data_IF_697902961694
#
_entry.id   IF_697902961694
#
_cell.length_a   1.000
_cell.length_b   1.000
_cell.length_c   1.000
_cell.angle_alpha   90.00
_cell.angle_beta   90.00
_cell.angle_gamma   90.00
#
_symmetry.space_group_name_H-M   'P 1'
#
loop_
_entity.id
_entity.type
_entity.pdbx_description
1 polymer ?
#
# COMPACT_ATOMS: atom_id res chain seq x y z
N UNK A 1 -3.89 9.80 -18.16
CA UNK A 1 -2.51 9.16 -17.42
C UNK A 1 -2.22 9.14 -16.54
N UNK A 2 -2.50 8.04 -15.49
CA UNK A 2 -1.80 8.38 -14.28
C UNK A 2 0.08 8.98 -14.28
N UNK A 3 0.08 9.62 -13.58
CA UNK A 3 1.59 9.59 -13.47
C UNK A 3 2.27 9.49 -12.03
N UNK A 4 3.16 9.32 -11.84
CA UNK A 4 3.95 8.63 -9.82
C UNK A 4 4.90 9.28 -9.73
N UNK A 5 5.23 9.61 -9.11
CA UNK A 5 6.74 9.87 -8.32
C UNK A 5 6.74 9.56 -6.99
N UNK A 6 7.90 9.47 -6.63
CA UNK A 6 8.22 9.24 -5.22
C UNK A 6 8.70 11.01 -4.10
N UNK A 7 7.76 10.64 -3.51
CA UNK A 7 7.50 12.15 -2.59
C UNK A 7 8.23 12.22 -1.26
N UNK A 8 8.40 13.06 -0.18
CA UNK A 8 8.91 13.17 0.97
C UNK A 8 7.31 13.05 1.43
N UNK A 9 7.91 12.03 2.69
CA UNK A 9 6.62 11.76 3.25
C UNK A 9 5.75 12.98 4.25
N UNK A 10 6.37 14.11 4.35
CA UNK A 10 5.97 15.61 4.21
C UNK A 10 4.95 16.37 3.41
N UNK A 11 4.47 15.66 2.24
CA UNK A 11 4.20 16.20 1.39
C UNK A 11 2.35 16.16 1.75
N UNK A 12 1.76 17.44 1.33
CA UNK A 12 0.47 17.89 2.19
C UNK A 12 -0.51 16.54 1.02
N UNK A 13 -0.10 15.92 0.06
CA UNK A 13 -1.59 15.90 -0.61
C UNK A 13 -1.27 14.25 0.25
N UNK A 14 -0.14 13.53 0.64
CA UNK A 14 0.10 12.18 0.87
C UNK A 14 -0.79 12.44 2.05
N UNK A 15 -0.94 13.64 3.39
CA UNK A 15 -1.67 13.98 4.13
C UNK A 15 -3.18 13.59 4.10
N UNK A 16 -3.41 14.04 3.24
CA UNK A 16 -4.90 14.42 2.36
C UNK A 16 -5.42 12.73 2.16
N UNK A 17 -4.33 12.22 1.48
CA UNK A 17 -4.72 10.75 0.76
C UNK A 17 -4.77 9.62 1.80
N UNK A 18 -3.76 9.70 3.09
CA UNK A 18 -3.98 8.68 4.53
C UNK A 18 -4.98 9.20 4.82
N UNK A 19 -5.51 10.34 5.18
CA UNK A 19 -6.33 10.66 5.99
C UNK A 19 -7.89 10.20 5.45
N UNK A 20 -7.88 10.03 4.14
CA UNK A 20 -8.97 9.81 3.58
C UNK A 20 -9.14 7.87 3.25
N UNK A 21 -7.58 7.55 3.60
CA UNK A 21 -7.40 5.90 3.81
C UNK A 21 -8.26 5.42 5.09
N UNK A 22 -7.67 6.24 6.10
CA UNK A 22 -8.17 5.96 7.54
C UNK A 22 -9.60 6.03 7.83
N UNK A 23 -10.40 6.94 7.32
CA UNK A 23 -11.75 6.79 7.02
C UNK A 23 -12.28 5.76 6.43
N UNK A 24 -12.05 5.55 5.31
CA UNK A 24 -12.12 4.35 4.52
C UNK A 24 -12.07 3.15 5.47
N UNK A 25 -11.31 2.84 5.79
CA UNK A 25 -10.66 1.88 6.46
C UNK A 25 -11.69 1.43 7.99
N UNK A 26 -11.71 2.61 8.80
CA UNK A 26 -12.48 3.04 9.69
C UNK A 26 -14.09 2.77 9.30
N UNK A 27 -14.84 2.79 7.98
CA UNK A 27 -15.87 2.32 7.84
C UNK A 27 -15.91 1.24 7.54
N UNK A 28 -14.60 0.02 6.99
CA UNK A 28 -14.78 -1.12 6.59
C UNK A 28 -14.55 -1.98 7.76
N UNK A 29 -13.95 -1.54 8.15
CA UNK A 29 -13.10 -2.63 9.40
C UNK A 29 -13.65 -2.04 10.64
N UNK A 30 -13.48 -1.18 11.00
CA UNK A 30 -14.07 -0.55 12.79
C UNK A 30 -12.48 -0.17 13.05
N UNK A 31 -11.53 -0.32 12.33
CA UNK A 31 -9.99 0.19 12.73
C UNK A 31 -9.74 1.06 11.45
N UNK A 32 -8.84 2.26 11.74
CA UNK A 32 -8.53 2.95 10.89
C UNK A 32 -6.95 2.60 10.15
N UNK A 33 -6.23 1.69 10.60
CA UNK A 33 -5.11 1.36 10.34
C UNK A 33 -4.01 1.85 10.77
N UNK A 34 -3.89 3.44 11.91
CA UNK A 34 -2.89 3.75 12.03
C UNK A 34 -1.84 3.03 12.70
N UNK A 35 -2.34 2.32 14.23
CA UNK A 35 -1.69 1.62 14.42
C UNK A 35 -0.74 0.55 14.39
N UNK A 36 -0.81 0.22 12.78
CA UNK A 36 0.26 -0.81 12.37
C UNK A 36 1.10 0.47 11.64
N UNK A 37 1.43 1.12 11.51
CA UNK A 37 2.20 2.34 10.60
C UNK A 37 2.75 2.95 11.86
N UNK A 38 4.20 3.53 11.99
CA UNK A 38 4.88 4.31 12.43
C UNK A 38 5.09 5.75 11.76
N UNK A 39 5.63 6.57 12.25
CA UNK A 39 6.16 7.67 11.04
C UNK A 39 7.45 7.19 11.34
N UNK A 40 8.66 6.98 12.35
CA UNK A 40 9.41 5.96 12.49
C UNK A 40 10.13 5.44 11.47
N UNK A 41 8.97 4.48 10.91
CA UNK A 41 9.45 3.19 9.67
C UNK A 41 9.99 4.24 8.80
N UNK A 42 11.15 3.48 7.86
CA UNK A 42 11.97 4.18 7.32
C UNK A 42 11.03 4.00 5.60
N UNK A 43 9.57 4.82 5.54
CA UNK A 43 9.27 4.89 4.15
C UNK A 43 9.79 5.33 3.06
N UNK A 44 9.41 4.41 2.08
CA UNK A 44 9.40 5.35 0.53
C UNK A 44 8.06 5.58 -0.03
N UNK A 45 7.47 6.98 -0.37
CA UNK A 45 6.28 7.19 -0.94
C UNK A 45 6.15 7.24 -2.28
N UNK A 46 5.03 7.23 -2.59
CA UNK A 46 4.60 7.33 -4.32
C UNK A 46 3.32 8.23 -4.13
N UNK A 47 2.86 8.99 -4.81
CA UNK A 47 1.87 9.67 -4.55
C UNK A 47 1.34 9.41 -6.80
N UNK A 48 0.51 9.17 -6.27
CA UNK A 48 -0.34 9.07 -7.72
C UNK A 48 -0.86 10.71 -8.24
N UNK A 49 -1.21 11.16 -9.56
CA UNK A 49 -1.63 12.57 -10.14
C UNK A 49 -2.52 11.97 -10.95
N UNK A 50 -3.13 12.25 -11.57
CA UNK A 50 -3.84 12.62 -12.77
C UNK A 50 -3.50 13.80 -13.50
N UNK A 51 -4.30 13.77 -14.75
CA UNK A 51 -3.53 14.87 -16.05
C UNK A 51 -3.51 16.19 -15.08
N UNK A 52 -4.34 16.71 -14.90
CA UNK A 52 -4.42 17.83 -14.23
C UNK A 52 -3.50 18.33 -13.24
N UNK A 53 -2.82 17.58 -12.14
CA UNK A 53 -2.54 17.28 -11.29
C UNK A 53 -3.02 17.02 -10.21
N UNK A 54 -3.92 16.57 -10.26
CA UNK A 54 -5.11 16.07 -8.43
C UNK A 54 -4.16 14.92 -8.03
N UNK A 55 -3.79 14.93 -6.95
CA UNK A 55 -3.59 13.53 -6.17
C UNK A 55 -4.57 12.54 -6.34
N UNK A 56 -4.44 11.47 -6.96
CA UNK A 56 -5.84 10.45 -6.83
C UNK A 56 -5.09 8.74 -6.18
N UNK A 57 -3.68 8.84 -5.90
CA UNK A 57 -3.70 7.66 -5.24
C UNK A 57 -2.42 7.96 -4.35
N UNK A 58 -1.82 6.72 -3.47
CA UNK A 58 -0.39 7.05 -2.58
C UNK A 58 -0.34 5.38 -2.27
N UNK A 59 1.22 5.37 -1.61
CA UNK A 59 1.55 4.09 -1.03
C UNK A 59 2.79 3.84 -0.43
N UNK A 60 3.14 3.41 0.35
CA UNK A 60 4.22 3.39 1.03
C UNK A 60 4.95 1.95 0.77
N UNK A 61 6.43 2.03 0.34
CA UNK A 61 7.40 0.76 0.77
C UNK A 61 8.40 0.99 2.20
N UNK A 62 7.92 0.03 3.17
CA UNK A 62 8.70 0.08 4.31
C UNK A 62 10.05 -1.15 4.83
N UNK A 63 10.75 -0.85 4.49
CA UNK A 63 12.38 -1.76 4.53
C UNK A 63 11.62 -2.78 6.00
N UNK A 64 11.66 -4.21 5.56
CA UNK A 64 12.19 -5.41 6.56
C UNK A 64 12.82 -6.05 6.69
N UNK A 65 13.56 -6.29 5.19
CA UNK A 65 14.90 -7.15 5.21
C UNK A 65 15.71 -6.46 4.03
N UNK A 66 16.65 -7.06 3.90
CA UNK A 66 17.98 -7.23 2.68
C UNK A 66 17.09 -7.37 1.54
N UNK A 67 15.93 -8.59 1.87
CA UNK A 67 15.29 -9.04 0.59
C UNK A 67 13.78 -8.91 0.17
N UNK A 68 12.94 -7.86 1.87
CA UNK A 68 11.72 -8.03 1.68
C UNK A 68 11.66 -6.39 2.11
N UNK A 69 10.52 -6.18 1.36
CA UNK A 69 9.88 -4.52 1.45
C UNK A 69 8.53 -4.85 2.00
N UNK A 70 8.20 -4.14 2.84
CA UNK A 70 5.83 -4.54 3.15
C UNK A 70 5.48 -2.85 2.55
N UNK A 71 4.59 -3.08 1.84
CA UNK A 71 3.46 -2.52 1.18
C UNK A 71 2.60 -1.95 2.15
N UNK A 72 2.50 -0.81 2.44
CA UNK A 72 1.79 0.12 3.50
C UNK A 72 0.81 1.23 2.89
N UNK A 73 -0.21 1.62 3.46
CA UNK A 73 -0.79 2.56 2.92
C UNK A 73 -1.14 2.80 1.91
N UNK A 74 -1.54 1.66 1.33
CA UNK A 74 -1.77 1.96 -0.37
C UNK A 74 -4.00 1.78 -0.27
N UNK A 75 -3.47 3.30 -1.20
CA UNK A 75 -4.64 4.12 -1.14
C UNK A 75 -5.20 4.55 -3.39
N UNK A 76 -6.27 4.45 -3.49
CA UNK A 76 -6.92 5.20 -4.76
C UNK A 76 -8.09 5.31 -4.16
N UNK A 77 -8.38 6.99 -5.29
CA UNK A 77 -9.55 7.22 -4.80
C UNK A 77 -10.15 7.08 -5.68
N UNK A 78 -10.03 5.99 -6.42
CA UNK A 78 -10.82 5.03 -7.86
C UNK A 78 -12.05 6.60 -8.77
N UNK A 79 -11.26 7.10 -8.69
CA UNK A 79 -11.23 8.40 -9.80
C UNK A 79 -11.65 8.13 -11.22
N UNK A 80 -10.33 7.45 -11.33
CA UNK A 80 -9.65 7.14 -13.06
C UNK A 80 -9.40 5.67 -12.10
N UNK A 81 -10.04 4.70 -13.85
CA UNK A 81 -9.73 3.11 -13.47
C UNK A 81 -8.01 3.44 -13.89
N UNK A 82 -7.39 2.22 -13.35
CA UNK A 82 -6.00 1.51 -13.99
C UNK A 82 -5.29 2.64 -12.66
N UNK A 83 -5.59 3.22 -11.39
CA UNK A 83 -4.82 3.84 -10.68
C UNK A 83 -3.91 2.87 -9.78
N UNK A 84 -4.63 2.38 -8.97
CA UNK A 84 -4.35 1.42 -8.37
C UNK A 84 -3.28 0.10 -8.93
N UNK A 85 -3.42 -0.09 -9.93
CA UNK A 85 -2.72 -1.02 -10.79
C UNK A 85 -1.25 -0.16 -10.91
N UNK A 86 -1.37 1.28 -11.84
CA UNK A 86 -0.38 2.42 -12.18
C UNK A 86 0.66 2.49 -10.68
N UNK A 87 -0.13 2.82 -9.23
CA UNK A 87 0.50 2.98 -8.42
C UNK A 87 1.44 1.60 -7.92
N UNK A 88 0.73 0.54 -7.92
CA UNK A 88 1.18 -0.66 -7.55
C UNK A 88 2.81 -1.07 -8.17
N UNK A 89 2.55 -1.07 -9.60
CA UNK A 89 3.90 -1.38 -10.93
C UNK A 89 5.04 -0.80 -10.26
N UNK A 90 4.33 0.88 -9.87
CA UNK A 90 5.68 2.05 -9.76
C UNK A 90 6.41 1.65 -8.59
N UNK A 91 5.07 1.23 -7.42
CA UNK A 91 6.23 0.78 -6.10
C UNK A 91 6.98 -0.76 -6.33
N UNK A 92 6.65 -1.80 -7.03
CA UNK A 92 7.36 -2.90 -7.34
C UNK A 92 8.30 -2.73 -8.03
N UNK A 93 8.54 -1.51 -9.18
CA UNK A 93 9.71 -1.23 -9.63
C UNK A 93 10.66 -0.27 -8.77
N UNK A 94 9.75 0.50 -7.82
CA UNK A 94 10.55 1.30 -7.29
C UNK A 94 11.73 -0.24 -5.74
N UNK A 95 10.60 -0.55 -5.62
CA UNK A 95 11.63 -2.17 -4.82
C UNK A 95 12.37 -2.82 -5.46
N UNK A 96 12.49 -3.41 -6.87
CA UNK A 96 13.50 -3.89 -7.73
C UNK A 96 14.60 -2.65 -7.48
N UNK A 97 14.19 -1.81 -8.07
CA UNK A 97 15.49 -1.05 -7.84
C UNK A 97 16.72 -0.51 -6.66
N UNK A 98 15.88 -0.89 -5.38
CA UNK A 98 16.48 -0.84 -4.16
C UNK A 98 16.90 -2.23 -4.03
N UNK A 99 16.66 -3.08 -4.73
CA UNK A 99 17.73 -4.66 -4.64
C UNK A 99 16.23 -5.90 -4.03
N UNK A 100 15.37 -5.27 -3.46
CA UNK A 100 14.25 -5.88 -2.66
C UNK A 100 13.98 -6.96 -4.21
N UNK A 101 13.67 -8.26 -3.50
CA UNK A 101 13.42 -9.65 -3.95
C UNK A 101 11.53 -9.97 -3.83
N UNK A 102 11.52 -9.73 -3.00
CA UNK A 102 10.02 -9.74 -2.23
C UNK A 102 9.22 -8.39 -2.27
N UNK A 103 7.81 -8.31 -2.14
CA UNK A 103 7.31 -7.39 -1.64
C UNK A 103 5.80 -8.02 -0.63
N UNK A 104 5.66 -8.36 0.68
CA UNK A 104 4.67 -8.25 1.76
C UNK A 104 3.74 -7.42 1.82
N UNK A 105 2.85 -7.77 2.83
CA UNK A 105 1.59 -6.78 2.79
C UNK A 105 0.22 -7.77 3.43
N UNK A 106 -0.25 -6.66 4.31
CA UNK A 106 -1.71 -6.87 5.23
C UNK A 106 -2.45 -6.60 4.83
N UNK A 107 -3.47 -6.79 4.72
CA UNK A 107 -4.86 -6.43 4.74
C UNK A 107 -6.10 -7.39 5.56
N UNK A 108 -7.46 -6.75 5.88
CA UNK A 108 -8.36 -7.53 6.48
C UNK A 108 -9.41 -8.09 5.42
N UNK A 109 -10.23 -9.31 6.37
CA UNK A 109 -10.90 -10.52 5.37
C UNK A 109 -12.03 -9.98 4.95
N UNK A 110 -12.44 -9.19 5.16
CA UNK A 110 -13.58 -8.03 5.02
C UNK A 110 -13.16 -6.88 4.20
N UNK A 111 -12.30 -6.55 3.54
CA UNK A 111 -11.70 -6.01 2.97
C UNK A 111 -12.01 -6.70 1.48
N UNK A 112 -12.54 -7.19 1.27
CA UNK A 112 -12.43 -8.13 -0.07
C UNK A 112 -12.29 -7.64 -1.23
N UNK A 113 -12.52 -6.33 -1.61
CA UNK A 113 -11.77 -5.44 -2.68
C UNK A 113 -10.25 -5.67 -2.69
N UNK A 114 -9.72 -5.54 -1.65
CA UNK A 114 -8.21 -5.23 -1.52
C UNK A 114 -7.96 -6.60 -1.36
N UNK A 115 -8.03 -7.66 -1.12
CA UNK A 115 -7.81 -9.06 -1.26
C UNK A 115 -7.60 -9.34 -2.70
N UNK A 116 -8.70 -9.03 -3.51
CA UNK A 116 -9.08 -10.01 -5.06
C UNK A 116 -8.05 -8.42 -5.72
N UNK A 117 -7.65 -7.36 -5.34
CA UNK A 117 -6.65 -6.96 -6.49
C UNK A 117 -5.65 -7.56 -6.30
N UNK A 118 -4.93 -7.33 -5.08
CA UNK A 118 -3.58 -7.86 -4.81
C UNK A 118 -3.74 -9.68 -5.17
N UNK A 119 -4.39 -10.09 -5.70
CA UNK A 119 -4.30 -11.36 -6.08
C UNK A 119 -4.18 -11.71 -7.15
N UNK A 120 -5.29 -10.36 -7.97
CA UNK A 120 -5.06 -10.16 -9.31
C UNK A 120 -3.78 -9.55 -10.26
N UNK A 121 -3.30 -9.06 -8.93
CA UNK A 121 -1.93 -8.82 -9.60
C UNK A 121 -0.23 -9.47 -9.07
N UNK A 122 -0.89 -10.70 -8.65
CA UNK A 122 0.21 -12.04 -8.57
C UNK A 122 0.56 -12.31 -7.10
N UNK A 123 0.27 -11.24 -6.14
CA UNK A 123 0.02 -11.57 -4.53
C UNK A 123 -0.64 -12.99 -4.10
N UNK A 124 0.04 -13.43 -3.62
CA UNK A 124 -0.29 -14.63 -3.02
C UNK A 124 -0.75 -15.12 -1.85
N UNK A 125 -1.46 -15.39 -0.87
CA UNK A 125 -1.94 -15.73 0.17
C UNK A 125 -0.70 -16.34 1.04
N UNK A 126 -0.27 -15.76 2.39
CA UNK A 126 1.07 -16.73 3.31
C UNK A 126 0.54 -16.38 4.49
N UNK A 127 1.70 -17.17 5.26
CA UNK A 127 1.26 -17.41 6.85
C UNK A 127 1.58 -16.01 7.20
N UNK A 128 0.48 -15.91 8.59
CA UNK A 128 0.38 -14.13 9.31
C UNK A 128 1.90 -13.90 9.42
N UNK A 129 2.22 -12.74 9.37
CA UNK A 129 3.87 -12.29 10.25
C UNK A 129 3.34 -11.12 11.05
N UNK A 130 4.86 -10.73 11.45
CA UNK A 130 4.66 -10.29 12.65
C UNK A 130 3.39 -9.69 13.66
N UNK A 131 3.32 -8.61 13.65
CA UNK A 131 1.46 -8.26 14.46
C UNK A 131 1.11 -9.25 13.83
N UNK A 132 0.54 -9.73 13.26
CA UNK A 132 -0.91 -10.24 12.71
C UNK A 132 -0.56 -11.45 12.91
N UNK A 133 0.44 -12.25 13.56
CA UNK A 133 -0.07 -13.30 14.05
C UNK A 133 -0.63 -14.28 14.52
N UNK A 134 -1.08 -13.39 15.49
CA UNK A 134 -2.47 -13.66 15.99
C UNK A 134 -3.72 -12.95 15.61
N UNK A 135 -3.77 -12.43 15.10
CA UNK A 135 -4.96 -11.78 14.51
C UNK A 135 -5.39 -12.71 13.33
N UNK A 136 -6.53 -13.31 13.38
CA UNK A 136 -7.58 -14.31 12.13
C UNK A 136 -8.52 -13.48 11.54
N UNK A 137 -8.47 -11.88 12.13
CA UNK A 137 -8.95 -11.17 10.29
C UNK A 137 -7.99 -10.57 9.61
N UNK A 138 -6.65 -10.68 9.92
CA UNK A 138 -5.91 -10.42 9.00
C UNK A 138 -5.57 -11.60 7.88
N UNK A 139 -5.52 -10.94 6.93
CA UNK A 139 -4.93 -12.09 5.19
C UNK A 139 -3.67 -11.18 4.87
N UNK A 140 -2.24 -12.27 5.33
CA UNK A 140 -1.28 -11.71 4.52
C UNK A 140 -0.91 -12.30 3.25
N UNK A 141 -0.44 -11.27 2.63
CA UNK A 141 -0.36 -11.81 0.94
C UNK A 141 1.37 -11.57 0.70
N UNK A 142 2.12 -11.97 -0.24
CA UNK A 142 3.32 -11.81 -0.74
C UNK A 142 3.44 -11.85 -2.52
N UNK A 143 4.88 -11.32 -2.54
CA UNK A 143 4.54 -11.82 -4.25
C UNK A 143 6.54 -11.55 -4.26
N UNK A 144 6.88 -12.70 -4.90
CA UNK A 144 8.33 -12.17 -5.83
C UNK A 144 8.23 -11.70 -6.78
N UNK A 145 9.08 -10.74 -6.60
CA UNK A 145 9.66 -9.88 -7.58
C UNK A 145 10.37 -10.09 -9.43
#
# INVERSE_FOLDING_TARGET
>A
MIHTEVVPDTAPALQTLTARLSAELLAITGDNGTHHFTPSDRALWILATDETGNAVGCGALVHVSTETAELKRMFSTRQHAGTGAALLSALEQLARARGYKAIRLSTRMVNARAVAFYQRHGYQQTARYGVYKDKPVSVCLSKTL
#
